data_IF_627463212554
#
_entry.id   IF_627463212554
#
_cell.length_a   1.000
_cell.length_b   1.000
_cell.length_c   1.000
_cell.angle_alpha   90.00
_cell.angle_beta   90.00
_cell.angle_gamma   90.00
#
_symmetry.space_group_name_H-M   'P 1'
#
loop_
_entity.id
_entity.type
_entity.pdbx_description
1 polymer ?
#
# COMPACT_ATOMS: atom_id res chain seq x y z
N UNK A 1 6.20 -0.83 -12.65
CA UNK A 1 7.83 -1.23 -13.23
C UNK A 1 8.14 -1.93 -12.44
N UNK A 2 8.36 -2.86 -12.62
CA UNK A 2 8.93 -4.50 -11.44
C UNK A 2 10.37 -3.95 -12.28
N UNK A 3 11.62 -3.77 -11.43
CA UNK A 3 13.07 -4.13 -11.62
C UNK A 3 12.89 -5.89 -12.75
N UNK A 4 13.35 -6.56 -13.23
CA UNK A 4 13.31 -8.27 -13.98
C UNK A 4 14.07 -8.76 -13.26
N UNK A 5 14.96 -8.08 -12.28
CA UNK A 5 15.86 -8.90 -11.48
C UNK A 5 16.13 -7.94 -9.86
N UNK A 6 16.39 -7.95 -9.00
CA UNK A 6 16.52 -7.45 -7.78
C UNK A 6 18.31 -7.87 -7.41
N UNK A 7 19.44 -7.13 -7.19
CA UNK A 7 20.38 -7.13 -7.12
C UNK A 7 20.88 -7.39 -5.17
N UNK A 8 20.74 -8.52 -4.84
CA UNK A 8 21.23 -8.46 -3.72
C UNK A 8 22.85 -8.29 -3.60
N UNK A 9 22.76 -7.16 -3.16
CA UNK A 9 24.93 -7.09 -3.22
C UNK A 9 25.07 -7.56 -1.43
N UNK A 10 25.86 -8.89 -1.62
CA UNK A 10 26.67 -9.23 -0.86
C UNK A 10 27.77 -9.26 -0.71
N UNK A 11 28.59 -9.19 0.20
CA UNK A 11 30.19 -9.11 0.04
C UNK A 11 30.72 -9.80 -1.30
N UNK A 12 31.29 -10.24 -2.03
CA UNK A 12 31.92 -10.82 -3.05
C UNK A 12 31.12 -11.48 -3.97
N UNK A 13 30.12 -11.34 -4.17
CA UNK A 13 28.89 -11.87 -5.53
C UNK A 13 27.61 -11.45 -5.75
N UNK A 14 27.31 -10.56 -7.12
CA UNK A 14 26.00 -10.09 -7.14
C UNK A 14 25.15 -11.60 -7.87
N UNK A 15 24.44 -11.60 -6.95
CA UNK A 15 23.66 -12.87 -6.98
C UNK A 15 21.87 -12.12 -7.79
N UNK A 16 22.14 -12.10 -8.77
CA UNK A 16 20.46 -12.05 -9.01
C UNK A 16 19.14 -12.75 -8.68
N UNK A 17 18.34 -12.76 -7.81
CA UNK A 17 17.10 -13.41 -7.60
C UNK A 17 15.84 -13.08 -8.02
N UNK A 18 15.27 -13.74 -9.32
CA UNK A 18 14.55 -13.85 -9.74
C UNK A 18 13.07 -14.10 -9.04
N UNK A 19 12.10 -12.96 -8.80
CA UNK A 19 10.66 -13.33 -8.16
C UNK A 19 9.70 -14.29 -8.66
N UNK A 20 9.67 -15.42 -7.36
CA UNK A 20 8.65 -16.59 -7.94
C UNK A 20 7.37 -16.44 -7.77
N UNK A 21 6.70 -15.64 -6.68
CA UNK A 21 5.45 -15.62 -5.83
C UNK A 21 4.87 -13.75 -5.73
N UNK A 22 3.99 -13.05 -6.20
CA UNK A 22 3.62 -11.89 -5.70
C UNK A 22 2.44 -11.85 -4.98
N UNK A 23 2.59 -11.76 -3.64
CA UNK A 23 1.20 -11.09 -2.38
C UNK A 23 1.13 -9.75 -1.94
N UNK A 24 -0.18 -9.31 -1.29
CA UNK A 24 -0.59 -8.21 -0.75
C UNK A 24 -0.17 -8.39 0.81
N UNK A 25 0.54 -7.74 1.11
CA UNK A 25 0.85 -7.69 2.35
C UNK A 25 -0.17 -7.20 3.53
N UNK A 26 -0.42 -6.18 2.76
CA UNK A 26 -1.73 -5.31 4.08
C UNK A 26 -2.58 -4.18 2.77
N UNK A 27 -3.58 -3.53 3.36
CA UNK A 27 -4.17 -2.67 2.53
C UNK A 27 -5.11 -2.11 3.80
N UNK A 28 -5.48 -0.71 3.16
CA UNK A 28 -6.12 0.56 4.30
C UNK A 28 -7.40 0.80 3.66
N UNK A 29 -8.55 1.50 4.13
CA UNK A 29 -9.55 2.23 2.89
C UNK A 29 -10.24 3.41 3.90
N UNK A 30 -10.81 4.27 3.14
CA UNK A 30 -11.87 5.05 3.89
C UNK A 30 -12.59 4.19 5.24
N UNK A 31 -12.39 4.80 6.40
CA UNK A 31 -13.17 4.43 7.52
C UNK A 31 -13.81 6.02 7.36
N UNK A 32 -15.29 5.55 7.85
CA UNK A 32 -16.58 6.51 8.01
C UNK A 32 -17.13 5.80 9.69
N UNK A 33 -17.23 5.29 10.05
CA UNK A 33 -17.29 4.36 11.66
C UNK A 33 -16.01 4.01 12.15
N UNK A 34 -16.32 3.38 14.03
CA UNK A 34 -15.65 2.93 14.28
C UNK A 34 -15.34 1.39 14.05
N UNK A 35 -16.35 0.89 13.56
CA UNK A 35 -15.96 -0.50 12.69
C UNK A 35 -15.26 -0.51 11.80
N UNK A 36 -14.57 -1.65 11.70
CA UNK A 36 -13.96 -1.79 10.32
C UNK A 36 -14.39 -2.00 9.17
N UNK A 37 -14.28 -0.84 8.50
CA UNK A 37 -15.14 -1.44 6.96
C UNK A 37 -13.63 -2.58 5.89
N UNK A 38 -14.44 -3.19 5.70
CA UNK A 38 -13.41 -4.57 4.82
C UNK A 38 -13.34 -4.02 3.50
N UNK A 39 -12.87 -3.28 2.75
CA UNK A 39 -12.93 -2.86 1.35
C UNK A 39 -11.76 -3.06 0.95
N UNK A 40 -11.08 -3.81 0.16
CA UNK A 40 -9.72 -3.79 -0.63
C UNK A 40 -9.63 -3.18 -1.46
N UNK A 41 -8.82 -1.70 -2.00
CA UNK A 41 -8.55 -1.44 -3.27
C UNK A 41 -7.77 -2.18 -4.12
N UNK A 42 -7.55 -3.37 -3.85
CA UNK A 42 -7.34 -4.11 -5.08
C UNK A 42 -7.79 -5.62 -4.84
N UNK A 43 -8.12 -6.59 -5.72
CA UNK A 43 -8.99 -7.83 -5.92
C UNK A 43 -7.53 -8.52 -5.78
N UNK A 44 -7.53 -9.33 -4.64
CA UNK A 44 -6.32 -10.04 -4.02
C UNK A 44 -6.31 -11.21 -4.82
N UNK A 45 -7.39 -12.08 -5.38
CA UNK A 45 -7.45 -12.97 -6.49
C UNK A 45 -6.89 -12.78 -7.34
N UNK A 46 -6.30 -11.86 -7.65
CA UNK A 46 -6.15 -11.30 -9.36
C UNK A 46 -4.46 -10.79 -9.51
N UNK A 47 -4.17 -11.18 -8.59
CA UNK A 47 -2.23 -10.21 -8.37
C UNK A 47 -1.64 -11.69 -8.84
N UNK A 48 -1.17 -11.64 -10.35
CA UNK A 48 -0.33 -12.75 -10.70
C UNK A 48 1.07 -11.87 -11.17
N UNK A 49 2.25 -12.32 -10.89
CA UNK A 49 3.27 -12.46 -11.41
C UNK A 49 3.59 -12.81 -12.59
N UNK A 50 4.09 -12.28 -13.53
CA UNK A 50 4.30 -12.86 -15.07
C UNK A 50 4.65 -12.06 -15.50
N UNK A 51 6.10 -12.76 -16.74
CA UNK A 51 7.27 -12.05 -17.42
C UNK A 51 7.68 -10.89 -17.02
N UNK A 52 8.10 -11.05 -15.74
CA UNK A 52 8.58 -9.91 -14.50
C UNK A 52 7.89 -8.74 -14.32
N UNK A 53 6.46 -8.96 -14.38
CA UNK A 53 5.52 -7.65 -13.74
C UNK A 53 5.02 -8.27 -13.28
N UNK A 54 4.24 -7.71 -12.47
CA UNK A 54 3.05 -8.01 -11.21
C UNK A 54 1.79 -7.28 -11.85
N UNK A 55 0.67 -7.86 -12.08
CA UNK A 55 -0.30 -7.75 -12.79
C UNK A 55 -1.91 -7.56 -11.21
N UNK A 56 -2.69 -6.82 -10.83
CA UNK A 56 -3.65 -6.78 -10.73
C UNK A 56 -4.49 -6.29 -11.12
N UNK A 57 -5.86 -6.08 -10.63
CA UNK A 57 -6.82 -5.31 -10.81
C UNK A 57 -7.95 -4.66 -9.86
N UNK A 58 -8.52 -3.73 -9.56
CA UNK A 58 -9.28 -2.53 -9.14
C UNK A 58 -10.23 -3.42 -8.51
N UNK A 59 -11.30 -3.17 -7.73
CA UNK A 59 -12.86 -3.66 -7.80
C UNK A 59 -13.43 -3.20 -8.86
N UNK A 60 -14.68 -3.96 -9.49
CA UNK A 60 -15.52 -2.78 -10.16
C UNK A 60 -16.27 -1.29 -9.70
N UNK A 61 -16.25 -1.81 -8.38
CA UNK A 61 -17.09 -0.61 -7.85
C UNK A 61 -15.17 0.52 -7.14
N UNK A 62 -14.84 0.71 -7.67
CA UNK A 62 -13.50 1.61 -7.00
C UNK A 62 -13.70 1.61 -5.62
N UNK A 63 -12.62 1.57 -4.67
CA UNK A 63 -11.88 1.59 -3.36
C UNK A 63 -10.86 2.72 -3.21
N UNK A 64 -11.26 3.55 -2.60
CA UNK A 64 -10.02 4.51 -1.95
C UNK A 64 -9.33 3.80 -1.33
N UNK A 65 -8.00 3.75 -1.28
CA UNK A 65 -6.89 3.28 -0.01
C UNK A 65 -5.65 2.92 -0.56
N UNK A 66 -4.90 2.36 0.41
CA UNK A 66 -3.89 1.51 -0.09
C UNK A 66 -3.67 -0.03 0.03
N UNK A 67 -2.94 -0.23 -0.34
CA UNK A 67 -2.22 -1.91 -0.77
C UNK A 67 -0.83 -1.60 -0.61
N UNK A 68 -0.41 -2.85 -0.17
CA UNK A 68 1.32 -3.30 -0.33
C UNK A 68 1.30 -4.48 -1.24
N UNK A 69 1.79 -4.65 -1.80
CA UNK A 69 2.05 -6.05 -3.03
C UNK A 69 3.11 -6.27 -2.87
N UNK A 70 4.02 -7.35 -2.45
CA UNK A 70 5.44 -8.17 -2.28
C UNK A 70 6.07 -9.13 -3.23
N UNK A 71 6.62 -9.26 -3.21
CA UNK A 71 7.52 -10.04 -4.04
C UNK A 71 8.50 -10.70 -3.72
N UNK A 72 8.22 -12.50 -3.89
CA UNK A 72 8.83 -13.04 -2.83
C UNK A 72 9.89 -14.15 -3.92
N UNK A 73 11.12 -14.73 -3.02
CA UNK A 73 11.96 -15.48 -3.88
C UNK A 73 11.53 -16.92 -4.03
N UNK A 74 10.14 -17.12 -3.12
CA UNK A 74 9.91 -18.38 -3.18
C UNK A 74 8.71 -18.69 -4.14
N UNK A 75 8.26 -20.04 -4.79
CA UNK A 75 7.38 -20.40 -5.31
C UNK A 75 6.25 -20.80 -4.64
N UNK A 76 4.92 -20.57 -5.16
CA UNK A 76 3.86 -21.29 -4.83
C UNK A 76 3.06 -20.97 -3.08
N UNK A 77 3.95 -19.76 -2.60
CA UNK A 77 3.72 -19.36 -1.58
C UNK A 77 1.93 -18.52 -1.57
N UNK A 78 1.28 -18.64 -0.84
CA UNK A 78 -0.24 -18.13 -0.68
C UNK A 78 -0.36 -17.73 0.56
N UNK A 79 -1.38 -16.97 0.92
CA UNK A 79 -1.73 -16.61 2.09
C UNK A 79 -2.02 -17.55 3.06
N UNK A 80 -2.31 -18.95 3.07
CA UNK A 80 -2.39 -20.31 3.74
C UNK A 80 -1.43 -20.80 4.57
N UNK A 81 -0.36 -20.93 3.65
CA UNK A 81 1.08 -21.52 3.60
C UNK A 81 1.95 -20.46 3.74
N UNK A 82 1.94 -19.57 4.19
CA UNK A 82 2.94 -18.55 4.84
C UNK A 82 2.76 -18.80 6.48
N UNK A 83 4.05 -18.39 6.97
CA UNK A 83 4.48 -18.78 8.06
C UNK A 83 5.29 -17.50 9.09
N UNK A 84 4.79 -17.18 9.99
CA UNK A 84 5.89 -16.14 10.87
C UNK A 84 6.27 -17.03 11.77
N UNK A 85 7.61 -16.50 12.16
CA UNK A 85 7.89 -16.98 13.03
C UNK A 85 7.87 -16.65 14.61
N UNK A 86 8.12 -16.81 16.18
CA UNK A 86 7.55 -15.93 17.36
C UNK A 86 7.79 -14.67 17.54
N UNK A 87 8.84 -13.89 16.77
CA UNK A 87 9.60 -13.01 16.34
C UNK A 87 8.44 -12.04 15.32
N UNK A 88 7.46 -12.73 14.79
CA UNK A 88 6.64 -12.12 14.05
C UNK A 88 7.15 -11.78 12.19
N UNK A 89 8.40 -12.67 12.30
CA UNK A 89 9.17 -12.47 11.03
C UNK A 89 8.83 -13.64 10.13
N UNK A 90 8.85 -13.58 9.23
CA UNK A 90 8.56 -14.36 7.80
C UNK A 90 9.68 -15.43 7.86
N UNK A 91 8.97 -16.96 8.47
CA UNK A 91 9.80 -17.89 8.21
C UNK A 91 10.30 -18.90 7.23
N UNK A 92 9.59 -18.70 6.35
CA UNK A 92 9.48 -19.44 5.07
C UNK A 92 9.29 -18.86 3.47
N UNK A 93 9.62 -17.25 3.91
CA UNK A 93 9.08 -16.58 2.78
C UNK A 93 10.19 -15.42 3.13
N UNK A 94 10.63 -14.98 1.72
CA UNK A 94 11.82 -13.69 1.40
C UNK A 94 11.48 -12.86 0.86
N UNK A 95 11.11 -11.84 1.36
CA UNK A 95 10.71 -10.38 0.70
C UNK A 95 11.57 -10.29 -0.18
N UNK A 96 12.06 -9.86 -1.27
CA UNK A 96 12.70 -9.11 -2.55
C UNK A 96 12.34 -7.78 -2.72
N UNK A 97 11.27 -7.81 -2.84
CA UNK A 97 10.62 -6.08 -2.79
C UNK A 97 9.20 -5.64 -2.42
N UNK A 98 8.84 -4.85 -2.60
CA UNK A 98 7.14 -4.45 -2.27
C UNK A 98 7.04 -3.39 -2.87
N UNK A 99 5.68 -2.95 -3.46
CA UNK A 99 5.05 -1.77 -3.63
C UNK A 99 3.64 -0.80 -3.00
N UNK A 100 4.01 0.12 -2.46
CA UNK A 100 2.87 0.79 -2.24
C UNK A 100 1.93 0.92 -3.24
N UNK A 101 0.52 0.96 -3.61
CA UNK A 101 -0.25 1.43 -4.44
C UNK A 101 -1.36 1.99 -3.77
N UNK A 102 -1.26 3.36 -4.10
CA UNK A 102 -1.89 4.16 -3.55
C UNK A 102 -3.46 4.53 -4.80
N UNK A 103 -4.27 4.03 -4.58
CA UNK A 103 -5.40 4.20 -5.05
C UNK A 103 -6.69 5.11 -4.55
N UNK A 104 -6.59 6.13 -5.29
CA UNK A 104 -7.47 7.59 -5.14
C UNK A 104 -8.29 7.90 -6.45
N UNK A 105 -9.94 7.86 -6.40
CA UNK A 105 -10.11 8.20 -7.27
C UNK A 105 -10.09 9.96 -7.62
N UNK A 106 -9.94 10.10 -8.65
CA UNK A 106 -10.43 11.24 -9.25
C UNK A 106 -8.95 12.16 -8.43
N UNK A 107 -8.52 11.56 -7.97
CA UNK A 107 -6.86 12.26 -7.29
C UNK A 107 -5.80 13.13 -8.27
N UNK A 108 -5.80 13.96 -9.00
CA UNK A 108 -4.68 14.32 -9.52
C UNK A 108 -3.75 15.31 -8.80
N UNK A 109 -2.44 14.67 -8.62
CA UNK A 109 -1.55 15.52 -7.77
C UNK A 109 -0.81 16.33 -8.43
N UNK A 110 -1.06 16.99 -9.40
CA UNK A 110 -0.52 18.00 -10.42
C UNK A 110 -1.43 19.15 -10.09
N UNK A 111 -2.68 18.95 -10.37
CA UNK A 111 -3.52 19.97 -9.78
C UNK A 111 -4.02 20.23 -8.44
N UNK A 112 -3.83 19.51 -7.42
CA UNK A 112 -3.44 19.59 -6.26
C UNK A 112 -2.77 20.35 -5.55
N UNK A 113 -1.79 19.75 -5.96
CA UNK A 113 -0.25 20.83 -5.66
C UNK A 113 -0.06 22.28 -5.49
N UNK A 114 0.59 22.88 -4.44
CA UNK A 114 0.65 24.67 -4.13
C UNK A 114 1.95 24.51 -4.38
N UNK A 115 1.87 25.87 -4.00
CA UNK A 115 3.73 26.57 -4.33
C UNK A 115 3.75 27.32 -2.80
N UNK A 116 4.88 26.98 -2.15
CA UNK A 116 5.20 27.34 -1.27
C UNK A 116 6.82 27.97 -1.27
N UNK A 117 7.26 29.43 -1.85
CA UNK A 117 8.16 30.07 -2.76
C UNK A 117 9.03 29.40 -3.58
N UNK A 118 9.92 28.86 -3.39
CA UNK A 118 10.24 27.38 -4.88
C UNK A 118 10.25 26.49 -4.66
N UNK A 119 9.24 25.79 -3.42
CA UNK A 119 8.64 24.11 -3.44
C UNK A 119 7.87 24.50 -4.20
N UNK A 120 7.47 23.47 -4.76
CA UNK A 120 5.82 22.31 -4.94
C UNK A 120 5.32 21.45 -4.07
N UNK A 121 4.55 21.34 -3.97
CA UNK A 121 3.81 20.71 -2.61
C UNK A 121 3.12 19.98 -2.77
N UNK A 122 2.30 19.09 -2.68
CA UNK A 122 1.19 17.87 -2.92
C UNK A 122 0.67 18.66 -1.65
N UNK A 123 -0.21 18.39 -2.38
CA UNK A 123 -2.13 18.95 -1.66
C UNK A 123 -2.34 17.69 -0.50
N UNK A 124 -1.86 16.70 -0.36
CA UNK A 124 -2.18 15.50 0.36
C UNK A 124 -0.94 14.79 0.84
N UNK A 125 -1.17 14.69 2.38
CA UNK A 125 -0.41 13.12 2.63
C UNK A 125 0.00 12.37 2.03
N UNK A 126 1.30 11.53 1.65
CA UNK A 126 1.73 10.35 0.71
C UNK A 126 0.64 9.43 1.49
N UNK A 127 -0.14 8.74 0.75
CA UNK A 127 -1.23 7.58 0.98
C UNK A 127 -2.61 8.07 1.58
N UNK A 128 -3.06 9.33 1.83
CA UNK A 128 -4.07 9.84 2.64
C UNK A 128 -5.29 9.44 1.43
N UNK A 129 -5.96 8.83 1.63
CA UNK A 129 -7.32 8.23 0.88
C UNK A 129 -8.51 9.29 0.96
N UNK A 130 -8.69 10.46 1.34
CA UNK A 130 -9.48 11.61 1.14
C UNK A 130 -8.75 12.71 1.37
N UNK A 131 -9.17 13.79 0.74
CA UNK A 131 -8.42 15.12 1.06
C UNK A 131 -9.81 16.09 1.37
N UNK A 132 -9.48 17.11 1.54
CA UNK A 132 -10.42 18.14 2.88
C UNK A 132 -11.70 18.41 1.99
N UNK A 133 -11.94 18.27 0.63
CA UNK A 133 -13.40 18.32 0.22
C UNK A 133 -14.47 17.10 0.66
N UNK A 134 -14.38 15.70 0.22
CA UNK A 134 -14.25 14.73 0.87
C UNK A 134 -14.57 14.12 2.47
N UNK A 135 -13.63 15.01 2.84
CA UNK A 135 -14.22 15.25 4.92
C UNK A 135 -15.22 16.30 4.87
N UNK A 136 -15.36 17.57 3.96
CA UNK A 136 -16.60 18.44 4.24
C UNK A 136 -17.96 17.57 3.50
N UNK A 137 -17.86 16.99 2.80
CA UNK A 137 -18.91 15.88 2.38
C UNK A 137 -19.54 15.31 3.06
N UNK A 138 -19.19 15.18 4.39
CA UNK A 138 -19.84 13.94 5.52
C UNK A 138 -20.69 14.66 6.25
N UNK A 139 -21.80 14.57 6.65
CA UNK A 139 -22.79 15.35 7.28
C UNK A 139 -23.26 15.11 8.12
N UNK A 140 -22.44 13.95 9.36
CA UNK A 140 -22.36 13.83 10.63
C UNK A 140 -20.75 14.26 11.33
N UNK A 141 -21.05 14.64 12.50
CA UNK A 141 -19.55 15.37 12.80
C UNK A 141 -18.67 13.33 13.52
N UNK A 142 -19.70 13.00 13.67
CA UNK A 142 -19.02 11.56 13.67
C UNK A 142 -18.39 10.61 12.63
N UNK A 143 -19.03 10.84 11.80
CA UNK A 143 -18.46 10.23 10.61
C UNK A 143 -17.26 10.88 10.31
N UNK A 144 -17.33 12.67 9.81
CA UNK A 144 -16.18 13.38 9.82
C UNK A 144 -15.03 13.47 10.38
N UNK A 145 -15.05 12.51 11.98
CA UNK A 145 -14.10 12.18 12.66
C UNK A 145 -13.52 11.03 12.07
N UNK A 146 -13.90 10.10 11.36
CA UNK A 146 -13.60 8.78 10.95
C UNK A 146 -12.54 9.18 9.93
N UNK A 147 -13.69 9.73 8.98
CA UNK A 147 -13.11 9.78 7.29
C UNK A 147 -11.55 11.32 7.49
N UNK A 148 -11.84 11.78 8.65
CA UNK A 148 -10.49 12.95 8.97
C UNK A 148 -9.19 11.73 9.08
N UNK A 149 -9.53 11.04 9.82
CA UNK A 149 -8.21 9.78 9.82
C UNK A 149 -7.75 9.62 8.81
N UNK A 150 -8.38 9.12 7.49
CA UNK A 150 -7.76 8.61 6.29
C UNK A 150 -7.18 9.81 5.52
N UNK A 151 -7.27 10.82 6.00
CA UNK A 151 -6.14 11.97 5.46
C UNK A 151 -5.06 12.48 5.84
N UNK A 152 -4.50 11.49 6.82
CA UNK A 152 -3.31 11.66 7.35
C UNK A 152 -2.19 11.03 7.06
N UNK A 153 -2.86 9.66 6.31
CA UNK A 153 -2.30 9.34 5.01
C UNK A 153 -0.95 7.87 6.04
N UNK A 154 -0.49 7.37 5.49
CA UNK A 154 0.43 6.04 5.56
C UNK A 154 1.73 7.03 6.23
N UNK A 155 1.83 5.72 7.65
CA UNK A 155 3.50 6.33 8.47
C UNK A 155 4.45 6.17 7.51
N UNK A 156 5.92 6.35 7.86
CA UNK A 156 7.02 6.19 7.52
C UNK A 156 7.86 6.39 8.43
N UNK A 157 8.75 5.04 8.42
CA UNK A 157 9.92 5.11 9.36
C UNK A 157 11.01 5.46 8.64
N UNK A 158 11.95 5.72 9.39
CA UNK A 158 13.30 6.80 8.67
C UNK A 158 14.10 4.81 8.34
N UNK A 159 14.56 4.77 7.42
CA UNK A 159 15.53 3.51 6.99
C UNK A 159 14.43 2.58 6.55
N UNK A 160 13.01 2.50 6.74
CA UNK A 160 12.45 1.49 6.18
C UNK A 160 11.47 2.18 5.08
N UNK A 161 11.03 1.07 3.89
CA UNK A 161 10.94 1.70 2.56
C UNK A 161 9.43 1.52 2.64
N UNK A 162 8.86 0.52 3.04
CA UNK A 162 7.97 0.21 3.31
C UNK A 162 6.89 0.96 4.41
N UNK A 163 5.63 1.59 4.06
CA UNK A 163 4.52 2.48 4.54
C UNK A 163 3.81 1.64 5.85
N UNK A 164 3.80 2.19 6.58
CA UNK A 164 2.76 1.19 7.77
C UNK A 164 1.08 2.34 8.00
N UNK A 165 0.18 1.11 7.19
CA UNK A 165 -1.00 1.59 7.41
C UNK A 165 -1.02 3.07 9.22
N UNK A 166 -2.39 3.70 8.86
CA UNK A 166 -2.62 4.66 9.54
C UNK A 166 -3.89 3.38 10.28
N UNK A 167 -2.89 3.15 11.70
CA UNK A 167 -4.68 2.51 12.31
C UNK A 167 -4.88 3.70 13.38
N UNK A 168 -6.14 4.05 13.40
CA UNK A 168 -7.15 4.55 14.18
C UNK A 168 -7.63 3.94 15.00
N UNK A 169 -6.56 3.64 16.64
CA UNK A 169 -7.57 3.70 17.79
C UNK A 169 -8.31 4.50 18.11
N UNK A 170 -9.87 4.67 18.03
CA UNK A 170 -10.92 5.37 18.50
C UNK A 170 -11.42 4.53 19.33
#
# INVERSE_FOLDING_TARGET
FVPSALTAVGVGTTTVIAPKTALQLWYNCVQTSKAWVDQNPIEISTIILKDGYIYFKTPETFVNGNAVIAAFAEPGLTYTNITVDENRLLSNATILWSWNIWASEGYDIEADAFKAGDFTIMGRNLGAVVGKAEIDSYQTAGERKYVAASAIGNYYQWGNKNPYPHVSDY
#
